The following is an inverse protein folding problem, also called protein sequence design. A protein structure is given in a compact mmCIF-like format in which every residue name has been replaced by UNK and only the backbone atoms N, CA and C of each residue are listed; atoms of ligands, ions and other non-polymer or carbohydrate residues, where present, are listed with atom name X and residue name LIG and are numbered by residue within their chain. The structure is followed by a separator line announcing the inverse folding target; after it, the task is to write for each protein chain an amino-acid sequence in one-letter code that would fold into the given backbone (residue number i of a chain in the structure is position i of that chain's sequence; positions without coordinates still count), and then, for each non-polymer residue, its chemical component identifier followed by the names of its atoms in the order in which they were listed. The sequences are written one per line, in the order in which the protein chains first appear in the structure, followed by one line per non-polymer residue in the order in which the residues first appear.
data_IF_817273007563
#
_entry.id   IF_817273007563
#
_cell.length_a   1.000
_cell.length_b   1.000
_cell.length_c   1.000
_cell.angle_alpha   90.00
_cell.angle_beta   90.00
_cell.angle_gamma   90.00
#
_symmetry.space_group_name_H-M   'P 1'
#
loop_
_entity.id
_entity.type
_entity.pdbx_description
1 polymer ?
#
# COMPACT_ATOMS: atom_id res chain seq x y z
N UNK A 1 -10.74 -8.60 6.84
CA UNK A 1 -11.08 -7.75 5.55
C UNK A 1 -9.81 -7.15 4.70
N UNK A 2 -10.58 -6.19 3.94
CA UNK A 2 -10.26 -5.81 2.91
C UNK A 2 -8.74 -5.08 3.45
N UNK A 3 -8.87 -4.40 4.63
CA UNK A 3 -8.04 -3.58 5.33
C UNK A 3 -6.46 -4.56 5.84
N UNK A 4 -6.66 -5.64 5.74
CA UNK A 4 -5.76 -6.51 6.31
C UNK A 4 -4.84 -6.81 4.81
N UNK A 5 -5.44 -6.95 3.89
CA UNK A 5 -5.34 -7.31 2.38
C UNK A 5 -4.62 -6.14 1.68
N UNK A 6 -4.81 -4.89 2.10
CA UNK A 6 -4.21 -3.63 1.86
C UNK A 6 -2.40 -3.74 2.18
N UNK A 7 -3.03 -3.45 4.06
CA UNK A 7 -1.41 -3.41 4.74
C UNK A 7 -0.79 -4.48 4.36
N UNK A 8 -1.32 -6.36 3.87
CA UNK A 8 -0.09 -7.04 3.97
C UNK A 8 0.60 -6.71 2.61
N UNK A 9 -0.45 -6.12 1.12
CA UNK A 9 0.41 -5.85 -0.06
C UNK A 9 1.38 -5.05 0.48
N UNK A 10 0.91 -3.80 1.41
CA UNK A 10 2.26 -2.66 1.20
C UNK A 10 3.41 -3.52 2.36
N UNK A 11 3.12 -4.27 3.10
CA UNK A 11 3.92 -5.08 3.46
C UNK A 11 5.00 -5.69 2.75
N UNK A 12 4.66 -6.42 1.81
CA UNK A 12 5.59 -6.97 1.02
C UNK A 12 6.03 -6.20 -0.37
N UNK A 13 5.70 -4.33 -0.05
CA UNK A 13 5.97 -4.06 -1.06
C UNK A 13 5.29 -4.32 -2.39
N UNK A 14 4.19 -4.22 -2.03
CA UNK A 14 3.31 -4.68 -4.03
C UNK A 14 2.92 -3.33 -4.42
N UNK A 15 3.17 -2.70 -5.37
CA UNK A 15 2.45 -1.99 -6.17
C UNK A 15 0.75 -1.67 -6.44
N UNK A 16 0.12 -0.54 -5.41
CA UNK A 16 -1.32 -0.65 -5.49
C UNK A 16 -1.91 0.22 -5.70
N UNK A 17 -3.19 0.06 -6.24
CA UNK A 17 -3.94 0.99 -6.84
C UNK A 17 -5.43 1.07 -6.36
N UNK A 18 -5.80 2.16 -5.50
CA UNK A 18 -7.04 1.66 -4.81
C UNK A 18 -7.58 2.88 -4.98
N UNK A 19 -9.12 2.81 -4.57
CA UNK A 19 -9.95 4.23 -4.28
C UNK A 19 -9.35 4.60 -3.15
N UNK A 20 -9.59 5.93 -3.17
CA UNK A 20 -9.60 7.02 -1.66
C UNK A 20 -10.35 6.65 -0.95
N UNK A 21 -11.79 6.28 -1.05
CA UNK A 21 -12.93 6.17 -0.10
C UNK A 21 -12.29 4.89 0.92
N UNK A 22 -11.74 3.77 0.03
CA UNK A 22 -10.98 2.62 0.68
C UNK A 22 -10.11 2.48 2.11
N UNK A 23 -9.51 3.68 1.53
CA UNK A 23 -8.23 3.58 2.07
C UNK A 23 -7.48 4.63 3.14
N UNK A 24 -8.75 5.66 3.37
CA UNK A 24 -8.67 7.13 3.92
C UNK A 24 -7.94 7.05 4.99
N UNK A 25 -8.26 5.99 6.06
CA UNK A 25 -7.65 5.66 7.07
C UNK A 25 -6.30 5.38 7.21
N UNK A 26 -5.78 5.12 6.25
CA UNK A 26 -3.92 4.11 6.38
C UNK A 26 -3.40 5.67 5.98
N UNK A 27 -3.51 6.70 5.92
CA UNK A 27 -2.77 8.14 5.98
C UNK A 27 -2.24 7.84 4.56
N UNK A 28 -2.21 7.35 3.31
CA UNK A 28 -1.68 7.54 2.43
C UNK A 28 -2.07 8.52 1.25
N UNK A 29 -0.89 8.93 0.53
CA UNK A 29 -0.90 9.96 -0.88
C UNK A 29 -0.34 9.37 -2.19
N UNK A 30 -1.76 10.02 -2.90
CA UNK A 30 -1.63 9.55 -3.94
C UNK A 30 -0.33 9.72 -4.59
N UNK A 31 0.93 8.39 -5.28
CA UNK A 31 1.72 9.21 -5.59
C UNK A 31 3.00 9.01 -4.82
N UNK A 32 2.94 8.45 -3.59
CA UNK A 32 3.70 8.44 -2.54
C UNK A 32 3.91 7.03 -2.03
N UNK A 33 2.68 6.32 -1.36
CA UNK A 33 2.68 5.05 -1.10
C UNK A 33 1.67 3.81 -2.04
N UNK A 34 1.17 4.74 -2.55
CA UNK A 34 0.20 3.72 -3.94
C UNK A 34 -0.28 4.89 -4.43
N UNK A 35 -1.00 4.37 -5.79
CA UNK A 35 -1.74 5.03 -6.57
C UNK A 35 -2.99 4.89 -5.91
N UNK A 36 -3.67 6.35 -5.99
CA UNK A 36 -5.23 6.19 -5.72
C UNK A 36 -6.12 7.03 -7.08
N UNK A 37 -6.96 5.95 -7.32
CA UNK A 37 -7.89 5.94 -8.45
C UNK A 37 -9.25 5.99 -8.49
N UNK A 38 -10.51 6.57 -8.98
CA UNK A 38 -12.10 6.28 -8.62
C UNK A 38 -12.40 6.00 -10.41
N UNK A 39 -11.66 6.42 -11.17
CA UNK A 39 -12.53 6.35 -12.23
C UNK A 39 -11.88 4.48 -13.33
N UNK A 40 -12.34 4.47 -14.04
CA UNK A 40 -11.93 3.37 -15.11
C UNK A 40 -9.83 4.06 -15.69
N UNK A 41 -10.51 5.26 -16.48
CA UNK A 41 -9.47 5.55 -16.82
C UNK A 41 -8.31 6.09 -16.02
N UNK A 42 -8.47 6.67 -14.89
CA UNK A 42 -7.95 6.87 -13.58
C UNK A 42 -6.91 5.72 -13.42
N UNK A 43 -7.58 4.22 -13.45
CA UNK A 43 -7.11 3.18 -13.05
C UNK A 43 -5.98 2.98 -14.27
N UNK A 44 -6.42 2.77 -15.72
CA UNK A 44 -5.42 2.21 -16.95
C UNK A 44 -4.82 3.66 -16.71
N UNK A 45 -4.40 4.36 -15.83
CA UNK A 45 -3.43 6.07 -16.49
C UNK A 45 -2.28 5.18 -15.64
N UNK A 46 -2.58 4.92 -14.37
CA UNK A 46 -1.78 4.44 -13.03
C UNK A 46 -1.12 3.06 -13.46
N UNK A 47 -2.15 1.83 -13.74
CA UNK A 47 -1.62 1.04 -14.20
C UNK A 47 -0.34 0.92 -15.44
N UNK A 48 -0.61 1.67 -16.63
CA UNK A 48 0.61 2.20 -17.38
C UNK A 48 1.35 2.46 -17.07
N UNK A 49 1.86 3.29 -15.96
CA UNK A 49 2.29 4.28 -15.33
C UNK A 49 3.34 3.22 -14.61
N UNK A 50 3.09 2.56 -13.62
CA UNK A 50 3.46 1.13 -13.18
C UNK A 50 4.02 0.18 -14.23
N UNK A 51 3.72 0.15 -14.90
CA UNK A 51 4.14 -1.06 -15.87
C UNK A 51 5.52 -0.60 -16.66
N UNK A 52 5.36 0.92 -16.70
CA UNK A 52 6.22 1.31 -17.37
C UNK A 52 7.55 1.61 -16.82
N UNK A 53 7.53 1.84 -15.78
CA UNK A 53 8.14 3.20 -14.77
C UNK A 53 8.92 1.81 -13.70
N UNK A 54 9.77 1.09 -13.40
CA UNK A 54 10.17 0.34 -12.43
C UNK A 54 10.39 1.32 -11.31
N UNK A 55 11.25 2.42 -11.39
CA UNK A 55 11.83 3.53 -10.71
C UNK A 55 10.62 3.29 -9.37
N UNK A 56 9.40 3.67 -9.79
CA UNK A 56 8.43 4.54 -9.78
C UNK A 56 7.91 2.95 -8.56
N UNK A 57 7.67 2.28 -9.14
CA UNK A 57 7.52 1.11 -8.71
C UNK A 57 7.88 1.12 -7.15
N UNK A 58 9.07 0.81 -7.54
CA UNK A 58 10.51 0.61 -5.89
C UNK A 58 10.16 1.81 -5.12
N UNK A 59 9.49 3.02 -5.94
CA UNK A 59 9.40 4.09 -4.64
C UNK A 59 7.95 3.95 -4.08
N UNK A 60 7.23 3.10 -4.93
CA UNK A 60 5.88 3.44 -3.88
C UNK A 60 6.07 2.01 -3.27
N UNK A 61 6.70 1.09 -3.33
CA UNK A 61 6.81 -0.16 -2.65
C UNK A 61 7.69 -0.35 -0.90
N UNK A 62 8.82 1.08 -1.52
CA UNK A 62 9.44 1.19 -0.32
C UNK A 62 8.76 2.24 0.48
N UNK A 63 7.80 2.81 0.06
CA UNK A 63 7.22 4.39 1.15
C UNK A 63 6.03 3.66 1.80
N UNK A 64 5.61 2.35 0.86
CA UNK A 64 4.30 2.09 1.62
C UNK A 64 4.86 0.89 2.84
N UNK A 65 6.53 0.66 2.57
CA UNK A 65 6.43 -0.42 3.52
C UNK A 65 6.82 0.62 4.62
N UNK A 66 7.72 1.69 4.49
CA UNK A 66 8.05 2.52 5.79
C UNK A 66 6.53 2.94 6.28
N UNK A 67 5.43 2.91 5.70
CA UNK A 67 4.36 3.55 6.24
C UNK A 67 3.64 2.44 7.17
N UNK A 68 3.91 0.97 6.49
CA UNK A 68 3.81 -0.01 7.66
C UNK A 68 3.86 0.03 8.90
N UNK A 69 4.69 0.06 8.64
CA UNK A 69 6.30 0.06 9.81
C UNK A 69 6.20 1.01 10.35
N UNK A 70 5.96 2.48 10.79
CA UNK A 70 5.91 3.70 11.22
C UNK A 70 4.20 3.63 11.51
N UNK A 71 3.36 3.79 10.94
CA UNK A 71 2.27 4.51 10.78
C UNK A 71 1.31 3.42 11.60
N UNK A 72 1.32 1.95 11.60
CA UNK A 72 0.65 1.53 12.35
C UNK A 72 1.64 0.95 13.83
N UNK A 73 2.53 1.30 13.82
CA UNK A 73 2.85 1.41 15.64
C UNK A 73 3.16 -0.19 15.54
N UNK A 74 3.78 -1.02 15.16
CA UNK A 74 4.16 -2.43 15.48
C UNK A 74 4.85 -2.59 16.66
N UNK A 75 5.64 -1.55 17.20
CA UNK A 75 6.29 -1.65 18.04
C UNK A 75 5.51 -1.77 19.67
N UNK A 76 4.62 -1.84 20.29
CA UNK A 76 4.06 -2.70 21.17
C UNK A 76 3.61 -4.09 20.81
N UNK A 77 3.69 -4.29 19.22
CA UNK A 77 2.81 -5.55 19.16
C UNK A 77 4.25 -6.29 18.25
N UNK A 78 4.77 -5.48 17.77
CA UNK A 78 5.98 -5.90 16.61
C UNK A 78 6.23 -7.68 16.95
N UNK A 79 5.79 -8.33 17.69
CA UNK A 79 6.30 -10.06 18.18
C UNK A 79 4.78 -10.29 17.32
N UNK A 80 4.11 -9.56 17.47
CA UNK A 80 2.70 -10.09 16.90
C UNK A 80 2.47 -9.97 15.78
N UNK A 81 3.31 -9.00 14.75
CA UNK A 81 3.18 -8.40 13.14
C UNK A 81 3.57 -10.24 12.85
N UNK A 82 4.42 -10.75 12.68
CA UNK A 82 4.44 -11.70 12.69
C UNK A 82 3.17 -13.37 12.53
N UNK A 83 2.44 -12.97 13.81
CA UNK A 83 1.33 -13.70 14.07
C UNK A 83 0.09 -13.31 13.11
N UNK A 84 -0.22 -12.15 13.03
CA UNK A 84 -0.84 -11.10 11.95
C UNK A 84 -0.89 -11.88 10.74
N UNK A 85 0.73 -11.83 10.44
CA UNK A 85 0.52 -12.42 8.72
C UNK A 85 0.66 -13.86 8.35
N UNK A 86 0.86 -14.45 9.95
CA UNK A 86 0.97 -15.83 9.71
C UNK A 86 -0.97 -16.18 9.81
N UNK A 87 -1.97 -15.62 10.03
CA UNK A 87 -3.08 -15.69 10.12
C UNK A 87 -4.08 -15.41 8.95
N UNK A 88 -3.12 -14.36 8.30
CA UNK A 88 -3.72 -14.14 7.29
C UNK A 88 -3.11 -14.95 5.75
#
# INVERSE_FOLDING_TARGET
GTNFKILEAMAYGIPIIADPARIDSFGVKDGREMFLAKTPLEYEQKIDLLLKDFSLREKLSKNARKLVEKGYSWKPIGDNLNAIWKNI
#
